data_IF_468221452732
#
_entry.id   IF_468221452732
#
_cell.length_a   1.000
_cell.length_b   1.000
_cell.length_c   1.000
_cell.angle_alpha   90.00
_cell.angle_beta   90.00
_cell.angle_gamma   90.00
#
_symmetry.space_group_name_H-M   'P 1'
#
loop_
_entity.id
_entity.type
_entity.pdbx_description
1 polymer ?
#
# COMPACT_ATOMS: atom_id res chain seq x y z
N UNK A 1 7.82 22.30 -5.47
CA UNK A 1 6.26 21.92 -4.83
C UNK A 1 5.94 20.59 -6.17
N UNK A 2 5.79 21.07 -7.31
CA UNK A 2 5.44 20.41 -8.65
C UNK A 2 5.75 18.83 -8.50
N UNK A 3 7.15 18.77 -8.49
CA UNK A 3 7.95 17.36 -8.31
C UNK A 3 7.40 16.53 -7.08
N UNK A 4 7.08 17.24 -5.83
CA UNK A 4 5.97 16.75 -4.88
C UNK A 4 4.58 16.27 -4.83
N UNK A 5 3.96 16.93 -5.49
CA UNK A 5 2.58 17.03 -5.80
C UNK A 5 2.44 15.96 -6.77
N UNK A 6 3.19 15.62 -7.96
CA UNK A 6 3.47 14.17 -8.36
C UNK A 6 3.51 12.68 -7.81
N UNK A 7 4.29 13.04 -7.22
CA UNK A 7 4.84 12.04 -6.49
C UNK A 7 3.67 11.64 -5.28
N UNK A 8 3.16 12.31 -4.64
CA UNK A 8 1.89 12.13 -3.88
C UNK A 8 1.05 11.78 -4.15
N UNK A 9 0.34 12.45 -5.81
CA UNK A 9 -0.30 11.85 -7.13
C UNK A 9 -0.25 10.26 -6.78
N UNK A 10 0.96 10.01 -7.06
CA UNK A 10 1.12 8.53 -7.59
C UNK A 10 1.13 7.81 -6.33
N UNK A 11 1.46 8.19 -5.37
CA UNK A 11 1.64 7.41 -4.24
C UNK A 11 0.16 7.01 -3.73
N UNK A 12 -0.75 8.18 -3.54
CA UNK A 12 -1.93 8.05 -3.37
C UNK A 12 -3.15 6.98 -4.35
N UNK A 13 -2.35 7.02 -5.54
CA UNK A 13 -2.93 5.86 -7.12
C UNK A 13 -2.84 4.65 -6.43
N UNK A 14 -1.55 4.38 -6.24
CA UNK A 14 -0.69 2.98 -5.72
C UNK A 14 -1.42 2.40 -4.52
N UNK A 15 -1.79 3.22 -3.46
CA UNK A 15 -2.44 2.85 -2.52
C UNK A 15 -3.91 2.61 -2.91
N UNK A 16 -4.62 3.42 -3.60
CA UNK A 16 -6.02 3.26 -3.73
C UNK A 16 -5.59 1.80 -4.77
N UNK A 17 -5.23 1.49 -5.63
CA UNK A 17 -5.24 0.39 -6.43
C UNK A 17 -4.80 -1.14 -5.88
N UNK A 18 -3.76 -0.73 -4.75
CA UNK A 18 -3.36 -2.30 -3.69
C UNK A 18 -4.53 -2.39 -2.70
N UNK A 19 -5.11 -1.55 -1.87
CA UNK A 19 -6.36 -1.39 -1.37
C UNK A 19 -7.40 -2.25 -2.22
N UNK A 20 -7.91 -1.99 -3.32
CA UNK A 20 -8.77 -2.62 -3.87
C UNK A 20 -8.30 -4.12 -4.75
N UNK A 21 -7.18 -4.21 -4.66
CA UNK A 21 -6.56 -5.63 -5.01
C UNK A 21 -6.57 -6.36 -3.82
N UNK A 22 -6.57 -5.90 -2.70
CA UNK A 22 -6.40 -6.58 -1.64
C UNK A 22 -7.90 -6.78 -0.80
N UNK A 23 -8.51 -5.47 -0.88
CA UNK A 23 -9.84 -5.84 -0.23
C UNK A 23 -9.57 -4.98 1.39
N UNK A 24 -8.20 -4.27 1.60
CA UNK A 24 -7.94 -3.77 2.47
C UNK A 24 -7.45 -2.31 2.78
N UNK A 25 -7.15 -1.60 4.15
CA UNK A 25 -6.49 -0.55 3.50
C UNK A 25 -5.30 -0.32 3.27
N UNK A 26 -4.83 -0.22 2.64
CA UNK A 26 -3.31 0.07 2.13
C UNK A 26 -2.58 1.18 2.13
N UNK A 27 -1.27 1.53 3.04
CA UNK A 27 -0.63 2.53 2.98
C UNK A 27 0.68 2.66 2.43
N UNK A 28 1.43 3.85 2.16
CA UNK A 28 2.86 3.19 1.32
C UNK A 28 3.29 4.82 2.13
N UNK A 29 4.42 4.39 3.04
CA UNK A 29 5.43 4.95 4.07
C UNK A 29 6.33 5.19 3.24
N UNK A 30 6.67 6.41 2.57
CA UNK A 30 8.08 6.71 1.85
C UNK A 30 8.78 7.62 2.66
N UNK A 31 10.05 7.55 2.96
CA UNK A 31 11.42 8.04 4.15
C UNK A 31 11.95 9.11 2.53
N UNK A 32 12.47 8.72 1.83
CA UNK A 32 13.03 9.14 0.55
C UNK A 32 12.87 8.32 -0.21
N UNK A 33 13.66 8.52 -1.70
CA UNK A 33 13.44 7.97 -3.19
C UNK A 33 13.95 6.57 -2.81
N UNK A 34 14.35 6.18 -2.01
CA UNK A 34 15.03 4.81 -2.04
C UNK A 34 14.25 3.82 -0.78
N UNK A 35 13.85 4.55 0.02
CA UNK A 35 13.50 3.44 0.95
C UNK A 35 11.95 4.05 1.82
N UNK A 36 11.01 3.00 2.15
CA UNK A 36 9.86 3.20 2.35
C UNK A 36 9.51 1.82 2.92
N UNK A 37 8.19 1.83 3.49
CA UNK A 37 7.73 1.02 3.89
C UNK A 37 5.88 0.97 3.50
N UNK A 38 5.40 -0.18 3.18
CA UNK A 38 4.10 -0.62 3.09
C UNK A 38 3.30 -1.25 4.14
N UNK A 39 2.19 -0.48 4.22
CA UNK A 39 1.54 -1.35 5.82
C UNK A 39 -0.15 -1.52 4.73
N UNK A 40 -0.48 -2.80 5.29
CA UNK A 40 -1.44 -3.39 4.76
C UNK A 40 -2.27 -3.67 6.22
N UNK A 41 -3.58 -2.92 6.17
CA UNK A 41 -4.25 -2.99 7.70
C UNK A 41 -5.24 -4.03 7.39
N UNK A 42 -5.04 -5.12 8.35
CA UNK A 42 -6.06 -6.03 8.76
C UNK A 42 -7.04 -6.52 10.35
N UNK A 43 -8.11 -6.78 10.62
CA UNK A 43 -8.57 -6.78 11.88
C UNK A 43 -8.57 -8.48 12.20
N UNK A 44 -8.63 -9.29 11.58
CA UNK A 44 -8.46 -11.11 12.15
C UNK A 44 -7.50 -11.69 11.22
N UNK A 45 -6.82 -13.04 12.25
CA UNK A 45 -6.25 -13.30 10.88
C UNK A 45 -6.32 -14.26 10.08
N UNK A 46 -7.63 -14.65 9.80
CA UNK A 46 -7.87 -14.91 8.40
C UNK A 46 -7.98 -13.54 7.35
N UNK A 47 -7.83 -12.34 7.92
CA UNK A 47 -7.52 -11.48 6.54
C UNK A 47 -6.45 -11.30 6.14
N UNK A 48 -5.32 -11.71 7.63
CA UNK A 48 -4.04 -11.85 7.16
C UNK A 48 -3.78 -12.91 6.51
N UNK A 49 -3.79 -13.70 6.74
CA UNK A 49 -4.14 -15.30 6.08
C UNK A 49 -4.31 -15.38 4.55
N UNK A 50 -5.11 -14.46 4.11
CA UNK A 50 -5.85 -14.26 2.61
C UNK A 50 -4.36 -12.99 2.02
N UNK A 51 -4.27 -11.87 2.46
CA UNK A 51 -3.13 -11.26 2.09
C UNK A 51 -2.08 -12.06 2.20
N UNK A 52 -1.15 -13.00 2.77
CA UNK A 52 0.15 -13.75 2.53
C UNK A 52 -0.71 -14.76 1.40
N UNK A 53 -1.67 -14.96 1.09
CA UNK A 53 -1.43 -15.80 0.38
C UNK A 53 -1.86 -15.13 -1.30
N UNK A 54 -2.05 -13.42 -1.23
CA UNK A 54 -2.21 -13.12 -2.55
C UNK A 54 -0.69 -12.27 -3.13
N UNK A 55 0.03 -12.31 -1.92
CA UNK A 55 1.31 -11.93 -1.97
C UNK A 55 2.19 -12.79 -2.39
N UNK A 56 2.19 -14.75 -2.17
CA UNK A 56 2.94 -15.62 -2.31
C UNK A 56 2.71 -16.13 -4.11
N UNK A 57 1.23 -15.45 -3.73
CA UNK A 57 0.78 -16.46 -5.20
C UNK A 57 1.18 -15.87 -6.92
#
# INVERSE_FOLDING_TARGET
SRGLGDVYKRQLNIEQEMSDAFGHKVEIEAKNKKNGKVVISYSTSDELENIIAKLTN
#
